data_IF_159751608543
#
_entry.id   IF_159751608543
#
_cell.length_a   1.000
_cell.length_b   1.000
_cell.length_c   1.000
_cell.angle_alpha   90.00
_cell.angle_beta   90.00
_cell.angle_gamma   90.00
#
_symmetry.space_group_name_H-M   'P 1'
#
loop_
_entity.id
_entity.type
_entity.pdbx_description
1 polymer ?
#
# COMPACT_ATOMS: atom_id res chain seq x y z
N UNK A 1 -17.90 1.58 14.12
CA UNK A 1 -17.89 2.78 14.61
C UNK A 1 -16.43 2.57 15.98
N UNK A 2 -15.67 2.93 15.84
CA UNK A 2 -14.82 2.31 16.85
C UNK A 2 -13.26 3.35 16.85
N UNK A 3 -13.11 4.43 16.07
CA UNK A 3 -11.96 5.38 16.81
C UNK A 3 -12.99 6.01 17.71
N UNK A 4 -12.25 6.27 19.49
CA UNK A 4 -12.15 7.39 20.17
C UNK A 4 -11.56 8.62 19.07
N UNK A 5 -12.64 10.17 19.23
CA UNK A 5 -12.46 11.29 18.47
C UNK A 5 -10.78 11.90 18.89
N UNK A 6 -9.78 11.32 19.34
CA UNK A 6 -8.67 11.42 19.38
C UNK A 6 -8.10 11.61 17.97
N UNK A 7 -7.73 12.90 17.32
CA UNK A 7 -7.32 13.34 16.49
C UNK A 7 -5.49 13.30 16.88
N UNK A 8 -5.75 11.72 16.09
CA UNK A 8 -4.04 11.43 15.33
C UNK A 8 -3.49 12.74 14.76
N UNK A 9 -2.60 13.62 14.98
CA UNK A 9 -2.45 14.69 14.22
C UNK A 9 -1.21 13.89 13.31
N UNK A 10 -1.44 13.43 12.28
CA UNK A 10 -1.39 12.37 11.21
C UNK A 10 -0.04 13.57 10.47
N UNK A 11 1.79 13.52 10.73
CA UNK A 11 1.84 14.57 11.00
C UNK A 11 3.01 15.07 11.91
N UNK A 12 3.25 14.49 13.25
CA UNK A 12 3.75 14.98 14.26
C UNK A 12 5.52 15.28 13.56
N UNK A 13 6.39 16.47 14.05
CA UNK A 13 7.55 16.38 13.78
C UNK A 13 8.65 15.37 13.51
N UNK A 14 8.16 14.05 14.46
CA UNK A 14 8.92 13.49 14.84
C UNK A 14 8.99 12.22 13.71
N UNK A 15 7.38 12.12 13.48
CA UNK A 15 7.04 11.63 12.32
C UNK A 15 7.53 12.00 10.79
N UNK A 16 7.39 13.27 10.57
CA UNK A 16 8.40 13.83 9.22
C UNK A 16 9.34 13.70 8.99
N UNK A 17 10.69 13.84 10.85
CA UNK A 17 12.04 13.49 11.19
C UNK A 17 12.50 12.03 10.35
N UNK A 18 11.81 11.06 10.98
CA UNK A 18 12.11 9.92 11.08
C UNK A 18 11.42 9.59 8.92
N UNK A 19 10.24 9.95 8.89
CA UNK A 19 10.34 9.60 7.40
C UNK A 19 11.52 10.05 7.05
N UNK A 20 11.94 11.19 6.89
CA UNK A 20 13.18 11.86 6.04
C UNK A 20 14.28 11.25 6.17
N UNK A 21 14.71 10.66 6.98
CA UNK A 21 16.05 9.46 7.45
C UNK A 21 15.58 8.24 6.62
N UNK A 22 14.10 7.88 6.41
CA UNK A 22 13.58 6.32 6.27
C UNK A 22 13.68 6.23 4.52
N UNK A 23 13.11 7.56 3.91
CA UNK A 23 13.09 7.37 2.93
C UNK A 23 14.87 6.97 2.51
N UNK A 24 15.46 7.96 2.86
CA UNK A 24 16.75 8.04 2.39
C UNK A 24 17.23 6.79 2.20
N UNK A 25 17.02 5.64 3.32
CA UNK A 25 17.35 4.31 3.60
C UNK A 25 17.18 3.70 2.47
N UNK A 26 16.05 3.23 1.97
CA UNK A 26 15.30 2.56 0.84
C UNK A 26 15.86 3.23 -0.31
N UNK A 27 15.51 4.33 -0.68
CA UNK A 27 16.16 5.17 -2.16
C UNK A 27 17.41 4.64 -2.21
N UNK A 28 18.13 4.81 -1.30
CA UNK A 28 19.26 3.83 -1.84
C UNK A 28 19.33 1.84 -2.13
N UNK A 29 18.36 1.55 -1.53
CA UNK A 29 18.04 0.47 -2.30
C UNK A 29 17.44 0.35 -4.06
N UNK A 30 16.94 1.24 -4.36
CA UNK A 30 16.21 1.81 -5.27
C UNK A 30 17.19 0.95 -6.31
N UNK A 31 18.14 0.59 -7.05
CA UNK A 31 18.90 0.53 -8.11
C UNK A 31 18.89 -0.73 -8.17
N UNK A 32 19.23 -1.56 -6.82
CA UNK A 32 19.14 -2.56 -6.76
C UNK A 32 18.00 -3.58 -6.83
N UNK A 33 17.23 -2.66 -6.49
CA UNK A 33 16.19 -3.58 -6.46
C UNK A 33 15.07 -3.71 -7.93
N UNK A 34 15.58 -2.66 -8.95
CA UNK A 34 15.23 -3.15 -10.60
C UNK A 34 16.68 -3.77 -10.82
N UNK A 35 17.54 -3.70 -10.51
CA UNK A 35 18.66 -4.56 -11.19
C UNK A 35 18.67 -5.74 -11.13
N UNK A 36 18.12 -6.43 -9.71
CA UNK A 36 17.49 -7.24 -9.57
C UNK A 36 16.06 -7.74 -9.70
N UNK A 37 15.34 -7.31 -10.72
CA UNK A 37 14.37 -7.56 -11.17
C UNK A 37 13.09 -6.93 -10.03
N UNK A 38 12.98 -7.10 -9.08
CA UNK A 38 12.13 -7.04 -7.74
C UNK A 38 10.90 -6.11 -8.15
N UNK A 39 11.01 -5.13 -8.88
CA UNK A 39 10.08 -4.13 -8.84
C UNK A 39 8.99 -4.60 -9.88
N UNK A 40 10.16 -4.82 -11.07
CA UNK A 40 9.22 -5.52 -12.40
C UNK A 40 7.95 -6.90 -12.00
N UNK A 41 8.46 -7.06 -10.89
CA UNK A 41 7.71 -8.59 -10.25
C UNK A 41 6.73 -7.66 -9.36
N UNK A 42 6.93 -7.01 -8.45
CA UNK A 42 5.96 -5.80 -7.44
C UNK A 42 4.97 -5.40 -8.77
N UNK A 43 5.50 -4.69 -9.90
CA UNK A 43 4.35 -4.17 -10.60
C UNK A 43 3.45 -4.99 -11.36
N UNK A 44 4.25 -5.95 -11.99
CA UNK A 44 3.21 -7.47 -12.69
C UNK A 44 2.14 -8.22 -11.50
N UNK A 45 2.53 -8.11 -10.32
CA UNK A 45 1.74 -9.04 -9.05
C UNK A 45 0.72 -7.43 -8.65
N UNK A 46 0.73 -6.57 -8.53
CA UNK A 46 -0.26 -5.36 -8.67
C UNK A 46 -0.94 -5.15 -10.19
N UNK A 47 -0.57 -5.08 -10.89
CA UNK A 47 -1.22 -5.16 -11.85
C UNK A 47 -2.27 -6.50 -12.34
N UNK A 48 -1.88 -7.89 -11.83
CA UNK A 48 -2.76 -9.04 -12.16
C UNK A 48 -3.67 -8.91 -10.72
N UNK A 49 -3.55 -8.35 -9.40
CA UNK A 49 -4.56 -8.17 -8.26
C UNK A 49 -5.53 -7.42 -8.91
N UNK A 50 -5.11 -6.30 -9.45
CA UNK A 50 -6.47 -5.04 -9.76
C UNK A 50 -7.23 -5.70 -11.03
N UNK A 51 -6.74 -6.34 -11.66
CA UNK A 51 -7.20 -7.09 -12.70
C UNK A 51 -8.18 -8.33 -12.53
N UNK A 52 -7.76 -8.98 -11.51
CA UNK A 52 -8.12 -9.93 -10.78
C UNK A 52 -9.91 -9.19 -10.12
N UNK A 53 -9.43 -8.11 -9.17
CA UNK A 53 -10.33 -7.63 -8.10
C UNK A 53 -11.89 -6.71 -9.51
N UNK A 54 -10.83 -6.49 -10.33
CA UNK A 54 -11.66 -5.83 -11.61
C UNK A 54 -12.80 -6.87 -11.63
N UNK A 55 -12.47 -7.75 -12.55
CA UNK A 55 -13.40 -9.25 -12.66
C UNK A 55 -14.10 -9.79 -12.10
N UNK A 56 -13.79 -9.81 -10.31
CA UNK A 56 -14.48 -10.06 -9.31
C UNK A 56 -15.30 -9.38 -9.28
N UNK A 57 -15.82 -7.77 -9.55
CA UNK A 57 -16.22 -6.85 -9.12
C UNK A 57 -17.51 -6.76 -10.81
N UNK A 58 -17.25 -7.60 -11.63
CA UNK A 58 -17.78 -7.02 -12.88
C UNK A 58 -17.98 -5.75 -12.98
N UNK A 59 -16.27 -5.16 -13.13
CA UNK A 59 -16.28 -3.84 -13.35
C UNK A 59 -16.19 -3.67 -14.76
N UNK A 60 -16.42 -3.15 -15.56
CA UNK A 60 -16.04 -3.11 -17.43
C UNK A 60 -14.46 -2.83 -17.42
N UNK A 61 -14.04 -3.50 -18.73
CA UNK A 61 -12.52 -3.19 -19.16
C UNK A 61 -12.33 -1.94 -19.18
N UNK A 62 -13.25 -1.11 -20.24
CA UNK A 62 -13.45 0.14 -20.65
C UNK A 62 -14.36 0.64 -19.80
N UNK A 63 -14.17 1.79 -18.76
CA UNK A 63 -15.17 2.97 -18.71
C UNK A 63 -16.00 4.17 -19.34
N UNK A 64 -17.19 3.84 -19.31
CA UNK A 64 -17.13 5.57 -19.82
C UNK A 64 -16.50 6.77 -19.50
N UNK A 65 -15.72 7.08 -20.59
CA UNK A 65 -15.10 8.06 -20.94
C UNK A 65 -15.33 9.57 -20.04
N UNK A 66 -17.11 9.67 -20.40
CA UNK A 66 -17.62 11.17 -19.62
C UNK A 66 -17.73 11.17 -18.46
N UNK A 67 -18.17 9.97 -17.82
CA UNK A 67 -18.55 9.95 -16.24
C UNK A 67 -17.30 9.94 -15.41
N UNK A 68 -16.18 9.05 -15.79
CA UNK A 68 -14.97 8.77 -15.17
C UNK A 68 -14.06 10.23 -15.66
N UNK A 69 -13.82 10.91 -16.18
CA UNK A 69 -12.63 12.33 -16.20
C UNK A 69 -14.34 13.62 -15.40
N UNK A 70 -14.93 13.56 -15.51
CA UNK A 70 -15.99 14.66 -14.60
C UNK A 70 -15.68 14.19 -13.37
N UNK A 71 -15.75 12.75 -12.75
CA UNK A 71 -15.69 12.81 -11.14
C UNK A 71 -13.92 12.91 -10.61
N UNK A 72 -14.34 13.71 -10.18
CA UNK A 72 -12.93 13.77 -8.82
C UNK A 72 -12.59 12.93 -7.92
N UNK A 73 -11.38 12.11 -8.20
CA UNK A 73 -11.04 11.40 -7.52
C UNK A 73 -9.90 11.53 -6.33
N UNK A 74 -9.88 13.21 -5.77
CA UNK A 74 -9.61 13.27 -5.32
C UNK A 74 -7.67 13.34 -4.98
N UNK A 75 -7.23 13.14 -6.00
CA UNK A 75 -5.97 12.63 -6.76
C UNK A 75 -4.96 14.31 -6.96
N UNK A 76 -4.02 14.77 -6.58
CA UNK A 76 -3.32 15.43 -7.40
C UNK A 76 -2.20 15.12 -8.32
N UNK A 77 -2.58 13.59 -8.72
CA UNK A 77 -1.20 12.96 -9.60
C UNK A 77 -2.29 13.36 -11.46
N UNK A 78 -1.32 14.19 -11.48
CA UNK A 78 -1.45 14.55 -13.50
C UNK A 78 -0.46 13.62 -13.98
N UNK A 79 -0.60 13.75 -15.34
CA UNK A 79 0.42 13.43 -16.25
C UNK A 79 -0.18 11.78 -16.34
N UNK A 80 -1.08 11.35 -15.78
CA UNK A 80 -2.16 9.73 -16.13
C UNK A 80 -2.59 9.96 -17.56
N UNK A 81 -2.52 9.11 -18.48
CA UNK A 81 -2.82 9.15 -20.02
C UNK A 81 -3.63 7.90 -20.22
N UNK A 82 -4.88 7.60 -21.29
CA UNK A 82 -5.13 6.18 -21.56
C UNK A 82 -3.94 4.92 -22.25
N UNK A 83 -2.98 5.65 -22.47
CA UNK A 83 -1.92 4.89 -23.08
C UNK A 83 -0.81 4.77 -21.59
N UNK A 84 -0.96 5.19 -20.23
CA UNK A 84 0.16 4.98 -19.37
C UNK A 84 0.30 3.76 -19.01
N UNK A 85 1.67 3.29 -18.58
CA UNK A 85 2.22 1.55 -18.67
C UNK A 85 1.53 1.46 -17.28
N UNK A 86 1.88 0.30 -17.13
CA UNK A 86 1.61 -0.58 -15.51
C UNK A 86 2.64 0.03 -15.04
N UNK A 87 3.71 0.45 -15.43
CA UNK A 87 5.00 0.95 -14.51
C UNK A 87 5.00 2.09 -14.24
N UNK A 88 3.90 3.23 -14.91
CA UNK A 88 3.47 4.23 -13.93
C UNK A 88 2.36 4.79 -13.36
N UNK A 89 1.84 3.20 -13.21
CA UNK A 89 0.75 3.23 -12.26
C UNK A 89 1.10 2.84 -11.08
N UNK A 90 1.54 1.27 -11.16
CA UNK A 90 2.47 0.39 -9.98
C UNK A 90 3.67 1.08 -9.32
N UNK A 91 4.46 1.86 -10.19
CA UNK A 91 5.64 2.37 -9.73
C UNK A 91 5.22 3.51 -8.64
N UNK A 92 5.21 3.31 -7.70
CA UNK A 92 5.18 4.71 -6.50
C UNK A 92 5.83 4.78 -5.40
N UNK A 93 6.24 5.58 -5.33
CA UNK A 93 7.07 6.55 -3.89
C UNK A 93 6.56 5.92 -2.38
N UNK A 94 8.18 5.38 -1.76
CA UNK A 94 7.55 4.72 -0.80
C UNK A 94 6.45 5.42 0.59
N UNK A 95 5.17 5.00 0.38
CA UNK A 95 4.16 5.58 1.16
C UNK A 95 4.96 6.09 2.72
N UNK A 96 5.29 4.34 3.57
CA UNK A 96 5.88 4.39 4.61
C UNK A 96 7.09 3.56 4.57
N UNK A 97 8.00 3.76 5.57
CA UNK A 97 8.65 2.85 6.20
C UNK A 97 8.55 2.57 7.78
N UNK A 98 8.35 1.29 7.89
CA UNK A 98 8.13 0.87 9.42
C UNK A 98 9.22 1.75 10.53
N UNK A 99 8.42 2.29 11.37
CA UNK A 99 9.20 2.38 12.72
C UNK A 99 9.01 0.96 13.41
N UNK A 100 10.55 1.10 14.09
CA UNK A 100 11.03 -0.63 14.49
C UNK A 100 9.95 -0.70 15.60
N UNK A 101 9.14 0.08 16.56
CA UNK A 101 8.71 0.05 17.85
C UNK A 101 7.38 0.94 17.77
N UNK A 102 6.22 1.19 17.96
CA UNK A 102 5.10 1.50 18.41
C UNK A 102 4.19 0.48 19.65
N UNK A 103 3.81 1.54 20.57
CA UNK A 103 3.01 0.61 21.43
C UNK A 103 2.17 0.24 21.25
N UNK A 104 1.69 -1.21 21.01
CA UNK A 104 0.99 -2.04 20.83
C UNK A 104 -0.95 -1.62 20.83
N UNK A 105 -1.07 -0.67 21.94
CA UNK A 105 -2.42 -0.20 22.64
C UNK A 105 -3.17 -1.22 22.85
N UNK A 106 -4.06 -0.27 23.72
CA UNK A 106 -4.87 -1.32 24.56
C UNK A 106 -5.88 -2.30 23.86
N UNK A 107 -5.97 -2.49 22.37
CA UNK A 107 -6.99 -3.31 21.59
C UNK A 107 -6.43 -4.47 20.68
N UNK A 108 -5.24 -4.60 21.12
CA UNK A 108 -4.46 -6.40 20.83
C UNK A 108 -5.20 -7.43 21.31
N UNK A 109 -6.09 -8.24 20.80
CA UNK A 109 -6.49 -9.49 21.67
C UNK A 109 -5.56 -10.46 21.15
N UNK A 110 -5.23 -11.33 21.74
CA UNK A 110 -4.64 -12.83 21.68
C UNK A 110 -5.62 -14.04 21.05
N UNK A 111 -5.14 -14.43 19.92
CA UNK A 111 -5.70 -15.95 19.54
C UNK A 111 -5.92 -15.25 17.79
N UNK A 112 -4.43 -15.02 17.45
CA UNK A 112 -4.81 -15.03 15.91
C UNK A 112 -5.00 -15.73 15.18
N UNK A 113 -5.57 -15.68 13.62
CA UNK A 113 -6.31 -15.77 12.75
C UNK A 113 -4.93 -15.72 11.44
N UNK A 114 -4.98 -16.98 11.32
CA UNK A 114 -3.79 -16.71 9.56
C UNK A 114 -5.13 -16.62 8.83
N UNK A 115 -5.25 -15.31 7.86
CA UNK A 115 -6.09 -15.00 6.93
C UNK A 115 -5.60 -14.33 6.18
N UNK A 116 -5.79 -14.25 4.72
CA UNK A 116 -6.08 -12.77 4.30
C UNK A 116 -6.94 -11.96 3.90
N UNK A 117 -8.92 -12.32 4.65
CA UNK A 117 -9.57 -11.45 4.60
C UNK A 117 -10.04 -11.66 6.34
N UNK A 118 -9.83 -10.01 6.36
CA UNK A 118 -10.37 -9.94 7.91
C UNK A 118 -11.80 -9.21 7.69
N UNK A 119 -12.62 -8.54 7.10
CA UNK A 119 -13.53 -7.94 6.78
C UNK A 119 -15.04 -8.62 7.15
N UNK A 120 -14.94 -9.95 7.43
CA UNK A 120 -16.14 -10.90 7.98
C UNK A 120 -17.43 -10.30 7.20
N UNK A 121 -18.48 -9.91 8.37
CA UNK A 121 -19.60 -9.53 8.35
C UNK A 121 -19.65 -7.27 8.49
N UNK A 122 -18.53 -6.92 8.50
CA UNK A 122 -18.61 -5.63 8.58
C UNK A 122 -18.94 -5.02 7.22
N UNK A 123 -19.83 -3.70 7.19
CA UNK A 123 -20.21 -2.88 6.08
C UNK A 123 -18.95 -1.89 6.08
N UNK A 124 -18.77 -1.39 5.00
CA UNK A 124 -17.93 -0.69 4.32
C UNK A 124 -17.20 -0.56 2.91
N UNK A 125 -16.54 0.26 2.71
CA UNK A 125 -15.60 0.12 1.11
C UNK A 125 -14.21 -0.65 1.48
N UNK A 126 -14.29 -2.14 0.76
CA UNK A 126 -13.58 -3.08 0.77
C UNK A 126 -12.28 -2.53 0.18
N UNK A 127 -10.83 -2.40 1.08
CA UNK A 127 -9.81 -1.94 0.95
C UNK A 127 -9.14 -3.48 0.73
N UNK A 128 -7.78 -3.28 -0.50
CA UNK A 128 -7.12 -4.42 -0.50
C UNK A 128 -5.61 -4.10 0.06
N UNK A 129 -4.76 -4.52 0.91
CA UNK A 129 -3.75 -4.23 1.28
C UNK A 129 -2.62 -5.14 0.66
N UNK A 130 -1.48 -5.21 -0.27
CA UNK A 130 -0.22 -5.85 -0.49
C UNK A 130 0.98 -4.71 0.26
N UNK A 131 1.78 -5.80 1.37
CA UNK A 131 2.56 -5.46 2.02
C UNK A 131 4.00 -5.96 1.10
N UNK A 132 5.18 -5.05 1.26
CA UNK A 132 6.22 -5.32 0.31
C UNK A 132 7.18 -5.19 1.76
N UNK A 133 8.12 -5.86 2.18
CA UNK A 133 8.60 -5.53 2.77
C UNK A 133 10.24 -6.00 2.77
N UNK A 134 11.17 -5.11 2.51
CA UNK A 134 12.43 -5.01 2.12
C UNK A 134 13.68 -4.82 3.46
N UNK A 135 14.06 -5.34 3.31
CA UNK A 135 15.60 -4.79 4.45
C UNK A 135 17.16 -4.29 3.92
N UNK A 136 16.52 -3.24 4.45
CA UNK A 136 16.80 -1.87 4.20
C UNK A 136 18.61 -1.48 4.30
N UNK A 137 19.06 -2.79 4.79
CA UNK A 137 20.48 -2.85 4.49
C UNK A 137 21.05 -4.12 3.57
N UNK A 138 20.07 -4.96 3.28
CA UNK A 138 20.78 -5.81 2.12
C UNK A 138 19.98 -5.68 0.79
N UNK A 139 18.93 -4.52 1.03
CA UNK A 139 18.20 -4.91 -0.20
C UNK A 139 17.26 -5.60 -0.84
N UNK A 140 17.17 -6.55 0.04
CA UNK A 140 16.51 -7.94 -0.21
C UNK A 140 14.73 -7.86 0.44
N UNK A 141 14.24 -8.40 -0.24
CA UNK A 141 13.23 -8.54 -0.20
C UNK A 141 12.62 -10.09 1.33
N UNK A 142 12.00 -9.76 2.30
CA UNK A 142 11.98 -10.47 3.61
C UNK A 142 10.89 -11.47 3.25
N UNK A 143 11.22 -12.73 3.49
CA UNK A 143 10.39 -13.93 3.16
C UNK A 143 10.43 -14.51 4.58
N UNK A 144 8.90 -15.72 4.84
CA UNK A 144 8.68 -16.42 5.96
C UNK A 144 8.11 -15.66 7.25
N UNK A 145 7.68 -14.55 6.66
CA UNK A 145 6.74 -13.71 7.75
C UNK A 145 5.54 -13.16 7.78
N UNK A 146 4.80 -13.49 9.52
CA UNK A 146 3.64 -13.16 9.45
C UNK A 146 3.48 -11.37 9.95
N UNK A 147 2.45 -11.22 9.53
CA UNK A 147 1.93 -10.06 9.52
C UNK A 147 0.70 -9.93 10.72
N UNK A 148 1.23 -9.34 11.06
CA UNK A 148 -0.50 -9.06 12.50
C UNK A 148 -1.25 -7.50 11.76
N UNK A 149 -2.52 -7.69 11.61
CA UNK A 149 -3.41 -6.53 11.20
C UNK A 149 -4.80 -6.35 12.21
N UNK A 150 -5.17 -5.30 13.05
CA UNK A 150 -6.34 -5.09 13.44
C UNK A 150 -6.59 -3.71 13.03
N UNK A 151 -8.28 -3.13 12.96
CA UNK A 151 -8.67 -2.04 12.79
C UNK A 151 -9.83 -1.79 13.75
#
# INVERSE_FOLDING_TARGET
SAHPGELEEHGTPARREFLGYAQRSIAGCKDQLIARGHEDKAIARRAALAEHLRRKRGLPVKRDLTDAINTSHKSNTTGLTANSTRAEIFTGNLNCVLQPEVTVGPYHVSGELIRSNIVESQQGVPLYADFQLIDVTTCEPISGIYIDAWH
#
